data_IF_630889914032
#
_entry.id   IF_630889914032
#
_cell.length_a   1.000
_cell.length_b   1.000
_cell.length_c   1.000
_cell.angle_alpha   90.00
_cell.angle_beta   90.00
_cell.angle_gamma   90.00
#
_symmetry.space_group_name_H-M   'P 1'
#
loop_
_entity.id
_entity.type
_entity.pdbx_description
1 polymer ?
#
# COMPACT_ATOMS: atom_id res chain seq x y z
N UNK A 1 3.77 -17.11 13.47
CA UNK A 1 2.02 -17.79 13.55
C UNK A 1 0.89 -16.73 13.05
N UNK A 2 0.35 -16.94 12.03
CA UNK A 2 -0.98 -16.14 12.31
C UNK A 2 -2.01 -16.37 12.84
N UNK A 3 -2.20 -16.02 13.67
CA UNK A 3 -3.88 -16.03 14.70
C UNK A 3 -4.69 -16.70 13.93
N UNK A 4 -5.84 -17.21 14.31
CA UNK A 4 -7.40 -17.29 14.31
C UNK A 4 -7.64 -16.12 13.93
N UNK A 5 -7.49 -15.25 14.91
CA UNK A 5 -8.43 -13.76 14.87
C UNK A 5 -7.99 -12.99 13.54
N UNK A 6 -6.82 -12.94 13.35
CA UNK A 6 -6.09 -12.31 11.87
C UNK A 6 -6.43 -12.80 10.86
N UNK A 7 -6.70 -13.96 10.60
CA UNK A 7 -7.65 -15.07 9.52
C UNK A 7 -8.89 -14.29 9.46
N UNK A 8 -9.69 -14.42 10.52
CA UNK A 8 -11.45 -14.09 10.72
C UNK A 8 -11.15 -12.20 9.90
N UNK A 9 -10.34 -11.51 10.61
CA UNK A 9 -10.21 -10.20 10.48
C UNK A 9 -9.89 -9.82 8.57
N UNK A 10 -9.00 -10.80 8.75
CA UNK A 10 -8.00 -10.70 6.88
C UNK A 10 -9.57 -10.58 5.78
N UNK A 11 -10.14 -11.95 6.22
CA UNK A 11 -11.44 -12.44 5.32
C UNK A 11 -12.49 -11.07 5.40
N UNK A 12 -12.34 -10.94 6.63
CA UNK A 12 -13.72 -9.78 6.59
C UNK A 12 -12.89 -8.26 5.37
N UNK A 13 -11.44 -8.01 6.06
CA UNK A 13 -10.99 -6.99 4.94
C UNK A 13 -11.40 -7.21 3.59
N UNK A 14 -11.43 -8.58 2.66
CA UNK A 14 -11.26 -8.76 1.60
C UNK A 14 -12.35 -8.75 1.09
N UNK A 15 -13.65 -9.00 2.06
CA UNK A 15 -14.83 -9.33 1.23
C UNK A 15 -15.86 -7.60 1.41
N UNK A 16 -15.10 -6.89 2.12
CA UNK A 16 -15.39 -5.43 2.40
C UNK A 16 -14.64 -4.40 1.24
N UNK A 17 -13.30 -5.05 0.97
CA UNK A 17 -12.27 -4.06 0.02
C UNK A 17 -11.62 -4.35 -0.88
N UNK A 18 -11.95 -5.68 -1.23
CA UNK A 18 -11.68 -6.54 -2.62
C UNK A 18 -10.17 -6.87 -2.36
N UNK A 19 -9.48 -5.96 -3.54
CA UNK A 19 -7.93 -5.79 -3.34
C UNK A 19 -6.90 -5.41 -2.84
N UNK A 20 -7.79 -3.97 -2.14
CA UNK A 20 -7.21 -3.66 -0.85
C UNK A 20 -7.26 -4.04 0.06
N UNK A 21 -8.00 -4.81 0.52
CA UNK A 21 -7.97 -5.67 1.76
C UNK A 21 -7.40 -6.78 1.79
N UNK A 22 -6.50 -7.62 0.46
CA UNK A 22 -5.91 -8.59 0.17
C UNK A 22 -4.39 -8.16 0.12
N UNK A 23 -4.21 -6.64 0.12
CA UNK A 23 -2.69 -5.99 0.36
C UNK A 23 -2.95 -5.85 2.01
N UNK A 24 -3.84 -5.17 2.91
CA UNK A 24 -4.25 -4.85 4.21
C UNK A 24 -3.32 -6.18 4.98
N UNK A 25 -4.38 -7.32 4.23
CA UNK A 25 -3.86 -8.91 4.96
C UNK A 25 -2.79 -8.75 4.98
N UNK A 26 -1.90 -8.97 3.83
CA UNK A 26 -0.58 -9.25 3.98
C UNK A 26 0.17 -8.68 5.26
N UNK A 27 0.20 -6.98 5.58
CA UNK A 27 0.26 -6.23 6.84
C UNK A 27 0.17 -6.93 7.82
N UNK A 28 -1.44 -7.14 7.83
CA UNK A 28 -2.35 -7.46 9.28
C UNK A 28 -1.17 -9.09 9.60
N UNK A 29 -1.30 -9.77 8.56
CA UNK A 29 -0.12 -11.52 8.86
C UNK A 29 0.99 -11.03 9.07
N UNK A 30 1.60 -9.97 9.03
CA UNK A 30 2.92 -9.31 9.26
C UNK A 30 3.07 -8.93 11.27
N UNK A 31 1.85 -9.31 11.52
CA UNK A 31 1.47 -8.92 13.05
C UNK A 31 1.50 -6.72 12.94
N UNK A 32 1.23 -6.37 11.91
CA UNK A 32 0.83 -4.83 12.31
C UNK A 32 -0.19 -4.60 12.24
N UNK A 33 -0.56 -3.29 13.09
CA UNK A 33 -1.88 -2.92 13.09
C UNK A 33 -2.01 -2.17 11.81
N UNK A 34 -3.67 -2.55 11.09
CA UNK A 34 -4.23 -2.14 9.84
C UNK A 34 -5.42 -1.08 10.40
N UNK A 35 -5.11 -0.23 9.17
CA UNK A 35 -6.26 0.65 9.43
C UNK A 35 -6.19 1.29 8.08
N UNK A 36 -7.77 0.86 7.26
CA UNK A 36 -8.05 1.36 5.90
C UNK A 36 -8.40 3.01 6.16
N UNK A 37 -8.19 3.43 4.63
CA UNK A 37 -9.34 4.86 4.09
C UNK A 37 -8.96 5.70 5.71
N UNK A 38 -7.26 5.94 5.80
CA UNK A 38 -7.32 6.81 6.55
C UNK A 38 -7.14 8.08 6.15
N UNK A 39 -7.91 9.40 6.52
CA UNK A 39 -8.32 10.78 5.98
C UNK A 39 -6.87 11.54 5.85
N UNK A 40 -6.75 12.07 4.80
CA UNK A 40 -5.48 13.41 5.36
C UNK A 40 -5.94 14.39 4.36
N UNK A 41 -5.20 15.24 4.11
CA UNK A 41 -5.54 16.93 3.59
C UNK A 41 -5.24 16.39 2.03
N UNK A 42 -4.38 15.22 1.58
CA UNK A 42 -4.41 15.29 0.48
C UNK A 42 -5.24 13.68 -0.20
N UNK A 43 -6.32 13.71 0.75
CA UNK A 43 -7.34 13.03 0.47
C UNK A 43 -6.97 11.43 1.45
N UNK A 44 -7.74 10.30 0.82
CA UNK A 44 -7.31 8.93 2.09
C UNK A 44 -6.38 8.48 1.79
N UNK A 45 -5.19 7.99 2.64
CA UNK A 45 -4.24 6.52 2.23
C UNK A 45 -5.14 5.31 2.54
N UNK A 46 -5.07 4.65 1.20
CA UNK A 46 -5.96 3.44 1.14
C UNK A 46 -5.57 2.39 2.44
N UNK A 47 -4.60 2.31 2.87
CA UNK A 47 -4.19 1.68 3.91
C UNK A 47 -2.54 2.29 5.37
N UNK A 48 -3.33 1.92 5.89
CA UNK A 48 -1.99 2.32 6.99
C UNK A 48 -1.69 1.54 7.96
N UNK A 49 -0.04 1.22 7.55
CA UNK A 49 0.17 -0.61 8.74
C UNK A 49 1.18 0.45 9.56
N UNK A 50 0.85 -0.12 11.31
CA UNK A 50 1.36 0.81 12.06
C UNK A 50 2.32 -0.44 13.21
N UNK A 51 3.63 -0.88 13.11
CA UNK A 51 4.34 -1.80 14.23
C UNK A 51 5.55 -1.61 14.30
N UNK A 52 6.30 -1.98 15.04
CA UNK A 52 7.64 -2.17 15.26
C UNK A 52 8.60 -0.80 14.91
N UNK A 53 7.57 0.15 15.69
CA UNK A 53 8.52 1.58 15.44
C UNK A 53 8.58 2.16 14.20
N UNK A 54 7.82 1.37 13.04
CA UNK A 54 7.67 1.79 11.86
C UNK A 54 6.18 2.42 11.08
N UNK A 55 5.66 3.42 10.41
CA UNK A 55 4.01 3.61 9.67
C UNK A 55 4.58 3.24 8.46
N UNK A 56 3.53 2.68 7.63
CA UNK A 56 3.68 2.27 6.39
C UNK A 56 2.11 2.95 5.46
N UNK A 57 2.25 3.80 4.80
CA UNK A 57 1.27 4.01 4.03
C UNK A 57 1.38 3.63 2.54
N UNK A 58 0.35 2.95 2.16
CA UNK A 58 -0.01 2.26 1.15
C UNK A 58 -0.86 2.65 0.42
N UNK A 59 -0.50 2.94 -0.45
CA UNK A 59 -1.13 3.28 -1.63
C UNK A 59 -1.78 1.83 -2.85
N UNK A 60 -2.60 1.45 -3.21
CA UNK A 60 -3.31 0.02 -4.41
C UNK A 60 -3.07 1.09 -5.52
N UNK A 61 -2.58 0.55 -6.81
CA UNK A 61 -2.97 0.29 -7.91
C UNK A 61 -4.21 0.38 -8.55
N UNK A 62 -4.84 1.21 -9.32
CA UNK A 62 -6.14 0.65 -9.90
C UNK A 62 -5.71 0.58 -11.02
N UNK A 63 -6.75 -0.23 -12.09
CA UNK A 63 -6.32 -0.58 -13.29
C UNK A 63 -6.19 0.86 -14.75
N UNK A 64 -6.56 1.48 -14.33
CA UNK A 64 -7.01 3.35 -14.83
C UNK A 64 -5.76 4.42 -14.28
N UNK A 65 -5.29 4.43 -13.59
CA UNK A 65 -4.37 4.96 -12.45
C UNK A 65 -3.18 5.18 -13.44
N UNK A 66 -2.64 6.88 -13.31
CA UNK A 66 -0.99 6.63 -13.67
C UNK A 66 -0.73 6.75 -12.86
N UNK A 67 0.65 5.63 -13.31
CA UNK A 67 1.86 5.21 -11.68
C UNK A 67 2.56 6.18 -11.44
N UNK A 68 2.68 7.06 -12.15
CA UNK A 68 4.01 8.33 -12.27
C UNK A 68 2.86 9.26 -11.21
N UNK A 69 2.13 9.49 -11.45
CA UNK A 69 0.80 10.14 -10.20
C UNK A 69 0.75 9.85 -9.14
N UNK A 70 0.51 8.57 -9.02
CA UNK A 70 0.41 7.45 -7.76
C UNK A 70 1.57 7.68 -7.05
N UNK A 71 2.85 7.23 -7.51
CA UNK A 71 4.39 7.47 -7.08
C UNK A 71 4.28 8.78 -5.89
N UNK A 72 3.92 9.72 -6.92
CA UNK A 72 4.11 11.01 -6.42
C UNK A 72 3.07 11.33 -5.17
N UNK A 73 1.73 11.15 -5.29
CA UNK A 73 1.07 11.25 -4.96
C UNK A 73 0.62 10.46 -3.15
N UNK A 74 1.25 9.20 -3.21
CA UNK A 74 1.54 8.45 -2.18
C UNK A 74 2.87 8.94 -1.29
N UNK A 75 4.39 9.48 -2.08
CA UNK A 75 5.19 10.00 -1.81
C UNK A 75 4.61 11.28 -0.21
N UNK A 76 3.67 12.06 -1.20
CA UNK A 76 3.91 13.20 -0.15
C UNK A 76 2.64 13.05 0.81
N UNK A 77 1.60 12.08 0.56
CA UNK A 77 0.76 11.72 2.02
C UNK A 77 1.31 11.01 3.04
N UNK A 78 2.62 9.98 2.67
CA UNK A 78 3.19 9.72 3.91
C UNK A 78 4.39 10.47 4.36
N UNK A 79 4.66 11.98 3.73
CA UNK A 79 5.38 12.91 4.51
C UNK A 79 4.84 13.47 5.37
N UNK A 80 3.40 13.79 5.30
CA UNK A 80 1.99 14.15 6.38
C UNK A 80 1.95 13.18 7.38
N UNK A 81 1.99 11.88 7.17
CA UNK A 81 1.91 10.60 8.41
C UNK A 81 3.20 10.28 8.46
N UNK A 82 4.56 11.02 8.38
CA UNK A 82 5.66 10.56 9.02
C UNK A 82 5.38 8.86 8.64
N UNK A 83 5.41 8.27 7.24
CA UNK A 83 4.83 7.00 7.07
C UNK A 83 6.12 6.63 6.10
N UNK A 84 6.49 5.32 5.71
CA UNK A 84 6.81 4.94 4.69
C UNK A 84 6.07 4.44 3.58
N UNK A 85 6.35 5.57 1.95
CA UNK A 85 5.47 5.19 1.02
C UNK A 85 6.00 3.83 0.78
N UNK A 86 4.43 3.19 0.47
CA UNK A 86 4.56 1.81 -0.87
C UNK A 86 3.32 1.77 -1.44
N UNK A 87 3.66 1.57 -2.99
CA UNK A 87 2.95 1.19 -3.74
C UNK A 87 2.76 -0.04 -4.48
N UNK A 88 1.57 -0.22 -4.10
CA UNK A 88 1.38 -2.06 -4.18
C UNK A 88 0.40 -1.83 -5.94
N UNK A 89 0.99 -2.82 -6.27
CA UNK A 89 0.65 -2.73 -8.10
C UNK A 89 0.40 -3.81 -8.36
N UNK A 90 -0.91 -4.47 -8.72
CA UNK A 90 -1.12 -5.60 -9.46
C UNK A 90 0.03 -6.06 -10.76
N UNK A 91 0.17 -7.52 -10.32
CA UNK A 91 1.50 -7.95 -11.95
C UNK A 91 0.64 -7.94 -12.94
N UNK A 92 -0.35 -7.70 -13.39
CA UNK A 92 -1.09 -7.49 -14.61
C UNK A 92 -1.35 -6.42 -14.87
N UNK A 93 -0.58 -5.01 -14.78
CA UNK A 93 -0.46 -3.70 -15.07
C UNK A 93 0.93 -3.16 -15.22
N UNK A 94 1.83 -4.20 -15.45
CA UNK A 94 2.80 -3.84 -15.60
C UNK A 94 3.68 -4.89 -16.10
N UNK A 95 4.51 -4.18 -17.51
CA UNK A 95 5.36 -5.28 -17.94
C UNK A 95 6.73 -5.00 -17.54
N UNK A 96 8.03 -5.94 -17.40
CA UNK A 96 9.28 -6.01 -16.73
C UNK A 96 9.96 -4.83 -17.15
N UNK A 97 10.04 -4.25 -18.66
CA UNK A 97 10.67 -3.20 -18.87
C UNK A 97 10.19 -1.81 -18.27
N UNK A 98 8.60 -1.62 -17.89
CA UNK A 98 8.42 -0.18 -17.64
C UNK A 98 8.24 -1.03 -16.08
N UNK A 99 8.44 -2.03 -15.50
CA UNK A 99 8.68 -1.69 -14.17
C UNK A 99 10.22 -1.14 -13.67
N UNK A 100 10.89 -1.44 -14.41
CA UNK A 100 12.76 -1.17 -14.22
C UNK A 100 12.75 0.39 -14.15
N UNK A 101 12.17 1.08 -15.08
CA UNK A 101 12.20 2.51 -14.68
C UNK A 101 11.04 3.39 -14.22
N UNK A 102 10.13 2.38 -13.32
CA UNK A 102 9.22 2.94 -12.70
C UNK A 102 9.65 2.91 -11.18
N UNK A 103 10.99 1.59 -11.07
CA UNK A 103 11.96 1.20 -9.85
C UNK A 103 12.70 2.36 -9.45
N UNK A 104 13.51 2.80 -10.30
CA UNK A 104 14.17 3.78 -10.42
C UNK A 104 13.18 5.25 -10.28
N UNK A 105 12.47 5.57 -11.10
CA UNK A 105 11.54 6.71 -10.31
C UNK A 105 11.47 6.54 -9.00
N UNK A 106 10.70 5.48 -8.41
CA UNK A 106 10.40 5.38 -7.19
C UNK A 106 11.28 5.49 -5.84
N UNK A 107 12.60 4.93 -6.35
CA UNK A 107 13.87 5.15 -5.69
C UNK A 107 14.21 6.90 -5.57
N UNK A 108 13.98 7.73 -6.37
CA UNK A 108 14.03 9.37 -6.69
C UNK A 108 13.13 9.54 -5.47
N UNK A 109 12.03 9.10 -5.17
CA UNK A 109 10.43 9.91 -4.30
C UNK A 109 10.68 8.62 -3.22
N UNK A 110 11.83 8.05 -2.52
CA UNK A 110 11.97 7.09 -1.50
C UNK A 110 10.45 6.36 -1.52
N UNK A 111 9.61 5.49 -2.64
CA UNK A 111 8.88 5.18 -2.52
C UNK A 111 9.22 3.43 -2.73
N UNK A 112 8.25 2.54 -2.31
CA UNK A 112 9.28 1.22 -1.81
C UNK A 112 7.96 0.40 -3.06
N UNK A 113 8.14 -0.17 -4.22
CA UNK A 113 6.64 -0.61 -5.42
C UNK A 113 6.95 -1.99 -4.92
N UNK A 114 5.54 -2.80 -4.09
CA UNK A 114 5.82 -4.03 -4.37
C UNK A 114 4.47 -4.68 -5.05
N UNK A 115 5.37 -5.63 -5.82
CA UNK A 115 4.07 -6.45 -6.75
C UNK A 115 2.88 -7.08 -5.95
N UNK A 116 1.92 -7.46 -6.46
CA UNK A 116 0.73 -7.83 -5.42
C UNK A 116 -0.22 -8.63 -6.56
#
# INVERSE_FOLDING_TARGET
>A
MTTPRQKFIGKALVNKYGLIGKVATRYLYAGLHVEINHPTRLGPVPIIAKGNKQTFAIEVLKPNQNIDQAIESIAKKAQLLKARPVLAVPKTLVNREKLKTLLEKAKANNTKIKLV
#
